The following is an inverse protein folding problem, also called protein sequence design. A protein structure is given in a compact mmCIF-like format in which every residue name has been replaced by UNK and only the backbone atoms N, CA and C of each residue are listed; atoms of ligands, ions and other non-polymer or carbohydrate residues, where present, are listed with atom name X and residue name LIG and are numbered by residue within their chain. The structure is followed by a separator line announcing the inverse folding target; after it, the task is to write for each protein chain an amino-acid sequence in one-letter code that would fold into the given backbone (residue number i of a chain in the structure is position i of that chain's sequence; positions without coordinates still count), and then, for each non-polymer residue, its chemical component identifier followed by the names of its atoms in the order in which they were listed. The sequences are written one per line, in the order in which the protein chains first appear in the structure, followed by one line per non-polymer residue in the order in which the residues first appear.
data_IF_445930918202
#
_entry.id   IF_445930918202
#
_cell.length_a   1.000
_cell.length_b   1.000
_cell.length_c   1.000
_cell.angle_alpha   90.00
_cell.angle_beta   90.00
_cell.angle_gamma   90.00
#
_symmetry.space_group_name_H-M   'P 1'
#
loop_
_entity.id
_entity.type
_entity.pdbx_description
1 polymer ?
#
# COMPACT_ATOMS: atom_id res chain seq x y z
N UNK A 1 -2.55 -7.95 19.37
CA UNK A 1 -2.30 -8.23 17.77
C UNK A 1 -1.24 -6.84 16.99
N UNK A 2 -0.16 -7.14 16.67
CA UNK A 2 0.40 -6.17 16.01
C UNK A 2 0.36 -5.99 14.88
N UNK A 3 0.25 -6.69 14.24
CA UNK A 3 -0.02 -6.07 13.08
C UNK A 3 -1.97 -6.77 12.38
N UNK A 4 -2.29 -5.77 11.58
CA UNK A 4 -4.07 -6.26 11.12
C UNK A 4 -4.38 -5.25 9.98
N UNK A 5 -5.22 -5.98 9.04
CA UNK A 5 -5.48 -5.40 7.54
C UNK A 5 -7.16 -5.15 7.93
N UNK A 6 -7.77 -3.62 7.61
CA UNK A 6 -8.95 -3.87 7.60
C UNK A 6 -9.42 -2.93 5.93
N UNK A 7 -9.95 -3.59 5.72
CA UNK A 7 -10.58 -3.66 3.78
C UNK A 7 -12.09 -3.33 3.69
N UNK A 8 -12.11 -2.86 3.19
CA UNK A 8 -13.87 -2.51 2.70
C UNK A 8 -13.67 -2.01 0.81
N UNK A 9 -14.74 -2.86 0.16
CA UNK A 9 -14.81 -2.63 -1.13
C UNK A 9 -16.15 -2.79 -1.80
N UNK A 10 -16.19 -2.05 -2.25
CA UNK A 10 -17.65 -1.58 -3.20
C UNK A 10 -17.73 -1.60 -5.16
N UNK A 11 -18.45 -2.32 -5.33
CA UNK A 11 -18.18 -2.14 -6.83
C UNK A 11 -19.78 -1.68 -7.55
N UNK A 12 -20.29 -0.78 -8.48
CA UNK A 12 -20.88 -1.14 -9.49
C UNK A 12 -20.50 -1.40 -10.74
N UNK A 13 -21.33 -2.45 -11.33
CA UNK A 13 -20.89 -2.27 -12.84
C UNK A 13 -22.51 -2.74 -13.82
N UNK A 14 -22.64 -1.44 -14.80
CA UNK A 14 -23.79 -1.25 -15.67
C UNK A 14 -23.18 -1.25 -16.83
N UNK A 15 -24.57 -2.40 -17.80
CA UNK A 15 -23.61 -2.71 -18.99
C UNK A 15 -25.12 -2.44 -20.29
N UNK A 16 -26.03 -1.00 -20.25
CA UNK A 16 -26.58 -1.07 -21.31
C UNK A 16 -26.35 -1.50 -21.83
N UNK A 17 -27.52 -1.92 -23.53
CA UNK A 17 -27.08 -2.12 -24.74
C UNK A 17 -28.45 -1.37 -25.32
N UNK A 18 -28.23 -0.60 -26.29
CA UNK A 18 -29.22 -0.21 -27.65
C UNK A 18 -28.70 -0.37 -28.94
N UNK A 19 -29.74 0.45 -29.51
CA UNK A 19 -29.71 0.09 -31.25
C UNK A 19 -29.68 -1.49 -31.46
N UNK A 20 -30.52 -2.26 -30.89
CA UNK A 20 -31.00 -3.46 -30.73
C UNK A 20 -29.18 -4.24 -30.90
N UNK A 21 -29.21 -3.97 -29.89
CA UNK A 21 -27.58 -4.76 -29.60
C UNK A 21 -26.65 -4.19 -30.78
N UNK A 22 -26.33 -3.44 -31.13
CA UNK A 22 -25.14 -2.20 -32.04
C UNK A 22 -24.34 -1.61 -31.04
N UNK A 23 -24.88 -1.08 -30.34
CA UNK A 23 -24.00 -0.11 -29.29
C UNK A 23 -24.52 -0.83 -28.01
N UNK A 24 -23.35 -1.07 -27.86
CA UNK A 24 -23.34 -1.96 -25.99
C UNK A 24 -22.54 -0.64 -25.03
N UNK A 25 -22.85 -0.31 -24.06
CA UNK A 25 -21.87 0.32 -22.81
C UNK A 25 -21.45 -0.49 -22.07
N UNK A 26 -20.44 -0.45 -21.42
CA UNK A 26 -20.01 -1.32 -20.16
C UNK A 26 -19.16 0.13 -18.99
N UNK A 27 -20.11 0.45 -18.23
CA UNK A 27 -19.24 0.94 -17.02
C UNK A 27 -19.23 0.02 -15.68
N UNK A 28 -18.26 0.28 -15.19
CA UNK A 28 -17.47 -0.20 -13.94
C UNK A 28 -16.87 1.28 -13.26
N UNK A 29 -17.46 1.18 -12.17
CA UNK A 29 -16.97 1.90 -10.96
C UNK A 29 -16.44 1.31 -9.87
N UNK A 30 -15.74 1.39 -9.00
CA UNK A 30 -15.21 1.02 -7.91
C UNK A 30 -14.14 1.45 -7.05
N UNK A 31 -14.62 1.80 -5.06
CA UNK A 31 -14.24 1.93 -4.30
C UNK A 31 -13.26 0.96 -3.09
N UNK A 32 -12.63 1.52 -3.29
CA UNK A 32 -11.78 0.66 -2.24
C UNK A 32 -11.11 1.60 -0.54
N UNK A 33 -11.57 1.25 0.60
CA UNK A 33 -10.89 1.68 1.48
C UNK A 33 -10.12 0.90 2.47
N UNK A 34 -8.41 0.89 2.45
CA UNK A 34 -8.00 0.19 3.53
C UNK A 34 -7.05 1.03 4.48
N UNK A 35 -7.11 0.14 5.68
CA UNK A 35 -6.63 0.38 6.54
C UNK A 35 -5.80 -0.39 6.81
N UNK A 36 -4.28 -0.29 7.22
CA UNK A 36 -3.38 -1.35 7.91
C UNK A 36 -2.39 -1.09 9.12
N UNK A 37 -2.12 -1.70 9.78
CA UNK A 37 -1.16 -1.85 10.88
C UNK A 37 0.46 -2.39 10.35
N UNK A 38 1.15 -2.44 10.21
CA UNK A 38 2.39 -2.71 10.28
C UNK A 38 3.38 -2.83 11.46
N UNK A 39 4.09 -4.13 11.43
CA UNK A 39 4.98 -3.94 12.40
C UNK A 39 6.55 -4.56 12.18
N UNK A 40 7.51 -4.43 12.41
CA UNK A 40 8.55 -4.86 12.05
C UNK A 40 9.06 -6.79 12.55
N UNK A 41 8.21 -7.44 11.52
CA UNK A 41 8.21 -8.87 11.82
C UNK A 41 9.34 -9.26 11.58
N UNK A 42 9.61 -8.97 10.24
CA UNK A 42 11.37 -9.55 10.01
C UNK A 42 12.32 -8.94 10.76
N UNK A 43 12.82 -8.03 11.62
CA UNK A 43 13.69 -7.30 12.80
C UNK A 43 13.26 -8.79 13.92
N UNK A 44 12.08 -8.97 14.24
CA UNK A 44 11.89 -9.50 15.51
C UNK A 44 12.08 -10.66 15.24
N UNK A 45 12.14 -11.49 14.38
CA UNK A 45 12.01 -12.71 13.95
C UNK A 45 13.85 -12.73 14.43
N UNK A 46 14.56 -12.01 13.35
CA UNK A 46 15.89 -11.97 13.21
C UNK A 46 16.85 -11.98 14.71
N UNK A 47 15.91 -10.61 15.94
CA UNK A 47 16.28 -10.69 17.00
C UNK A 47 16.10 -12.01 17.66
N UNK A 48 15.08 -12.64 17.17
CA UNK A 48 14.54 -13.79 18.25
C UNK A 48 15.38 -15.03 17.80
N UNK A 49 15.96 -15.02 16.67
CA UNK A 49 17.38 -16.00 16.42
C UNK A 49 18.32 -15.59 17.23
N UNK A 50 18.75 -14.47 17.76
CA UNK A 50 20.04 -14.21 18.06
C UNK A 50 19.78 -14.15 19.11
N UNK A 51 18.69 -13.47 20.01
CA UNK A 51 18.81 -13.28 21.78
C UNK A 51 19.26 -15.06 22.21
N UNK A 52 19.96 -14.39 23.29
CA UNK A 52 20.48 -15.22 24.78
C UNK A 52 18.60 -15.73 24.93
N UNK A 53 18.35 -17.12 24.79
CA UNK A 53 17.18 -18.04 25.30
C UNK A 53 17.01 -17.55 26.79
N UNK A 54 18.02 -17.70 27.89
CA UNK A 54 18.11 -17.57 28.62
C UNK A 54 17.78 -16.22 29.32
N UNK A 55 17.89 -15.41 28.71
CA UNK A 55 17.31 -13.72 28.97
C UNK A 55 16.08 -13.78 29.21
N UNK A 56 15.27 -12.66 30.22
CA UNK A 56 14.01 -12.69 30.58
C UNK A 56 13.60 -11.74 29.18
N UNK A 57 12.09 -12.21 29.12
CA UNK A 57 11.73 -11.29 28.43
C UNK A 57 11.62 -9.53 28.70
N UNK A 58 11.23 -9.33 30.14
CA UNK A 58 11.14 -8.01 31.08
C UNK A 58 12.01 -8.06 31.47
N UNK A 59 12.74 -6.98 31.97
CA UNK A 59 14.19 -6.48 32.57
C UNK A 59 13.90 -6.63 34.51
N UNK A 60 15.03 -7.08 35.02
CA UNK A 60 14.62 -6.88 36.14
C UNK A 60 15.81 -5.72 37.09
N UNK A 61 14.92 -4.59 37.56
CA UNK A 61 16.19 -3.78 37.83
C UNK A 61 15.56 -2.33 37.43
N UNK A 62 15.37 -0.99 37.98
CA UNK A 62 15.36 0.71 37.82
C UNK A 62 15.44 0.90 36.23
N UNK A 63 16.88 0.22 35.81
CA UNK A 63 17.63 0.86 34.80
C UNK A 63 16.88 0.57 33.50
N UNK A 64 16.33 -0.72 33.48
CA UNK A 64 15.10 -1.13 32.39
C UNK A 64 14.13 -0.02 32.38
N UNK A 65 13.67 0.92 32.91
CA UNK A 65 12.32 2.40 32.72
C UNK A 65 13.17 2.80 31.32
N UNK A 66 14.31 2.81 31.13
CA UNK A 66 14.89 3.57 29.96
C UNK A 66 14.83 2.96 28.80
N UNK A 67 14.23 2.02 28.75
CA UNK A 67 13.49 0.90 27.61
C UNK A 67 12.71 0.28 27.90
N UNK A 68 11.80 0.70 28.41
CA UNK A 68 10.54 0.53 28.46
C UNK A 68 9.85 -0.87 29.23
N UNK A 69 10.64 -1.03 30.33
CA UNK A 69 10.38 -2.52 31.37
C UNK A 69 11.05 -3.57 30.60
N UNK A 70 11.84 -3.42 29.26
CA UNK A 70 12.16 -4.91 28.76
C UNK A 70 13.63 -5.17 28.76
N UNK A 71 13.91 -6.45 28.97
CA UNK A 71 15.47 -6.65 28.81
C UNK A 71 15.87 -6.24 27.67
N UNK A 72 16.84 -5.41 27.99
CA UNK A 72 17.60 -5.04 26.70
C UNK A 72 19.68 -4.95 27.27
N UNK A 73 20.35 -5.01 26.42
CA UNK A 73 21.51 -5.45 26.88
C UNK A 73 21.64 -3.32 27.18
N UNK A 74 22.45 -2.33 28.34
CA UNK A 74 22.50 -1.34 28.44
C UNK A 74 23.92 -0.72 28.38
N UNK A 75 23.77 0.20 28.23
CA UNK A 75 25.21 1.50 28.38
C UNK A 75 24.62 2.71 29.11
N UNK A 76 25.60 3.11 29.41
CA UNK A 76 25.47 4.65 29.54
C UNK A 76 24.52 5.67 28.75
N UNK A 77 24.01 6.49 29.25
CA UNK A 77 23.68 7.43 28.26
C UNK A 77 24.96 8.42 27.45
N UNK A 78 23.64 8.29 25.95
CA UNK A 78 25.17 9.29 25.23
C UNK A 78 25.23 10.98 25.63
N UNK A 79 26.17 11.42 25.37
CA UNK A 79 26.43 12.79 25.79
C UNK A 79 25.25 13.76 25.08
N UNK A 80 24.80 13.63 24.17
CA UNK A 80 23.84 13.90 22.96
C UNK A 80 22.62 14.38 24.09
N UNK A 81 22.29 13.71 25.57
CA UNK A 81 21.08 13.29 26.10
C UNK A 81 21.52 14.26 27.49
N UNK A 82 21.15 15.71 27.49
CA UNK A 82 21.41 16.57 28.47
C UNK A 82 21.15 16.42 29.32
N UNK A 83 19.54 16.05 29.34
CA UNK A 83 18.78 15.24 30.51
C UNK A 83 19.30 14.53 31.56
N UNK A 84 18.87 15.08 32.88
CA UNK A 84 19.82 14.51 33.93
C UNK A 84 19.08 13.47 34.43
N UNK A 85 17.94 13.10 34.52
CA UNK A 85 17.30 12.26 35.44
C UNK A 85 17.05 10.93 33.97
N UNK A 86 17.83 10.99 32.51
CA UNK A 86 17.98 9.91 31.95
C UNK A 86 19.34 9.39 31.70
N UNK A 87 19.72 8.13 32.34
CA UNK A 87 20.79 7.41 32.92
C UNK A 87 21.41 6.55 31.81
N UNK A 88 20.67 5.59 31.57
CA UNK A 88 20.87 4.33 30.38
C UNK A 88 20.22 4.52 29.55
N UNK A 89 20.86 3.71 28.45
CA UNK A 89 20.39 3.54 27.04
C UNK A 89 20.59 2.21 26.46
N UNK A 90 19.52 1.76 25.59
CA UNK A 90 19.69 0.36 24.86
C UNK A 90 21.52 0.50 24.56
N UNK A 91 22.25 -0.36 24.47
CA UNK A 91 23.08 -0.96 24.16
C UNK A 91 23.54 -1.04 22.43
N UNK A 92 24.81 -0.31 21.91
CA UNK A 92 24.49 -0.41 20.43
C UNK A 92 25.04 -1.81 19.92
N UNK A 93 25.11 -2.35 19.05
CA UNK A 93 25.60 -3.64 17.90
C UNK A 93 25.35 -4.45 19.15
N UNK A 94 23.82 -5.12 19.62
CA UNK A 94 23.81 -6.00 20.06
C UNK A 94 22.27 -6.19 19.81
N UNK A 95 21.66 -7.12 19.86
CA UNK A 95 20.59 -8.18 19.53
C UNK A 95 19.71 -7.31 20.17
N UNK A 96 18.27 -6.97 19.66
CA UNK A 96 17.56 -6.29 20.15
C UNK A 96 16.77 -7.44 21.15
N UNK A 97 15.78 -6.84 22.02
CA UNK A 97 14.44 -7.87 22.63
C UNK A 97 13.36 -7.81 21.62
N UNK A 98 13.28 -9.31 20.94
CA UNK A 98 12.15 -9.38 19.78
C UNK A 98 10.46 -8.82 20.19
N UNK A 99 10.40 -8.70 21.48
CA UNK A 99 8.96 -8.30 21.69
C UNK A 99 8.79 -6.74 22.49
N UNK A 100 10.30 -6.14 22.33
CA UNK A 100 10.28 -4.78 22.38
C UNK A 100 10.37 -4.10 21.05
N UNK A 101 10.98 -4.62 20.05
CA UNK A 101 10.90 -4.44 18.34
C UNK A 101 9.28 -4.04 18.05
N UNK A 102 8.64 -5.32 18.39
CA UNK A 102 6.98 -4.99 18.22
C UNK A 102 6.07 -4.20 18.70
N UNK A 103 6.15 -3.81 19.81
CA UNK A 103 5.94 -2.87 20.66
C UNK A 103 5.81 -1.45 20.77
N UNK A 104 7.22 -1.00 20.48
CA UNK A 104 8.04 0.47 20.39
C UNK A 104 7.60 0.62 18.93
N UNK A 105 7.39 -0.10 18.18
CA UNK A 105 6.73 0.34 17.05
C UNK A 105 5.02 0.35 16.03
N UNK A 106 5.29 1.55 15.59
CA UNK A 106 3.56 1.74 15.68
C UNK A 106 3.68 2.37 14.12
N UNK A 107 2.93 1.50 12.58
CA UNK A 107 2.85 1.98 11.75
C UNK A 107 1.27 1.82 11.26
N UNK A 108 1.07 2.85 10.96
CA UNK A 108 -0.53 2.56 10.58
C UNK A 108 -0.80 3.31 8.92
N UNK A 109 -0.92 2.70 8.03
CA UNK A 109 -0.99 2.94 6.60
C UNK A 109 -2.42 3.29 6.72
N UNK A 110 -3.13 4.21 5.74
CA UNK A 110 -4.52 4.39 4.90
C UNK A 110 -4.35 4.70 3.53
N UNK A 111 -5.40 3.72 2.56
CA UNK A 111 -5.46 3.83 1.85
C UNK A 111 -7.20 3.91 1.06
N UNK A 112 -7.07 5.22 0.40
CA UNK A 112 -8.23 5.26 -0.31
C UNK A 112 -8.25 4.73 -2.21
N UNK A 113 -8.94 4.25 -2.88
CA UNK A 113 -8.97 3.61 -4.11
C UNK A 113 -10.23 4.34 -5.24
N UNK A 114 -10.28 5.17 -5.90
CA UNK A 114 -11.01 5.57 -6.67
C UNK A 114 -10.55 4.93 -7.85
N UNK A 115 -11.67 3.76 -9.03
CA UNK A 115 -11.65 3.77 -10.37
C UNK A 115 -12.59 3.32 -10.96
N UNK A 116 -12.83 3.90 -12.55
CA UNK A 116 -13.92 3.96 -13.39
C UNK A 116 -13.33 3.58 -14.57
N UNK A 117 -14.13 2.54 -15.28
CA UNK A 117 -14.00 2.27 -16.65
C UNK A 117 -15.33 2.32 -17.49
N UNK A 118 -15.07 3.13 -18.41
CA UNK A 118 -16.43 3.50 -19.38
C UNK A 118 -15.73 2.46 -20.93
N UNK A 119 -16.59 1.38 -21.35
CA UNK A 119 -16.19 0.63 -22.59
C UNK A 119 -17.61 0.97 -23.67
N UNK A 120 -17.58 1.25 -24.65
CA UNK A 120 -18.20 2.13 -25.76
C UNK A 120 -17.61 0.69 -26.86
N UNK A 121 -19.06 -0.13 -27.63
CA UNK A 121 -18.78 -0.86 -28.30
C UNK A 121 -19.91 -0.72 -29.41
N UNK A 122 -19.50 -0.39 -30.51
CA UNK A 122 -20.48 0.01 -31.32
C UNK A 122 -20.22 -1.23 -32.59
N UNK A 123 -20.79 -1.58 -33.54
CA UNK A 123 -21.19 -2.33 -34.17
C UNK A 123 -21.90 -1.90 -35.42
N UNK A 124 -21.32 -1.46 -36.71
CA UNK A 124 -22.29 -0.68 -37.76
C UNK A 124 -23.58 -0.99 -38.18
N UNK A 125 -23.98 -0.48 -37.95
CA UNK A 125 -25.78 -0.76 -38.60
C UNK A 125 -25.82 -0.73 -39.95
N UNK A 126 -25.79 -2.10 -40.33
CA UNK A 126 -25.81 -2.10 -41.94
C UNK A 126 -24.84 -2.31 -42.71
N UNK A 127 -23.49 -2.13 -41.79
CA UNK A 127 -22.39 -3.03 -42.11
C UNK A 127 -21.65 -3.60 -41.12
N UNK A 128 -22.17 -4.93 -40.52
CA UNK A 128 -21.44 -5.49 -39.12
C UNK A 128 -20.25 -6.55 -38.82
N UNK A 129 -19.95 -5.95 -40.07
CA UNK A 129 -18.34 -7.02 -40.01
C UNK A 129 -17.18 -5.76 -39.51
N UNK A 130 -17.57 -4.02 -39.43
CA UNK A 130 -16.95 -3.40 -38.68
C UNK A 130 -17.17 -2.91 -37.10
N UNK A 131 -16.60 -3.10 -36.22
CA UNK A 131 -16.66 -3.11 -35.43
C UNK A 131 -15.99 -1.60 -34.73
N UNK A 132 -16.17 -1.02 -33.55
CA UNK A 132 -15.77 0.41 -33.43
C UNK A 132 -15.47 -0.16 -31.88
N UNK A 133 -14.71 0.37 -31.32
CA UNK A 133 -14.27 -0.01 -30.22
C UNK A 133 -13.55 1.12 -29.48
N UNK A 134 -14.14 1.75 -28.06
CA UNK A 134 -13.64 3.34 -27.23
C UNK A 134 -13.30 2.42 -25.90
N UNK A 135 -12.70 3.07 -25.00
CA UNK A 135 -12.35 3.09 -23.93
C UNK A 135 -11.87 3.62 -23.28
N UNK A 136 -11.93 4.74 -21.94
CA UNK A 136 -11.38 5.01 -21.17
C UNK A 136 -11.54 4.72 -19.25
N UNK A 137 -10.27 4.62 -18.95
CA UNK A 137 -10.33 4.15 -17.56
C UNK A 137 -9.87 5.08 -16.60
N UNK A 138 -9.94 5.34 -15.78
CA UNK A 138 -8.89 6.57 -14.28
C UNK A 138 -9.47 5.48 -13.22
N UNK A 139 -8.03 6.02 -12.56
CA UNK A 139 -7.50 5.72 -11.23
C UNK A 139 -6.79 6.46 -10.00
N UNK A 140 -7.99 6.72 -9.31
CA UNK A 140 -6.88 7.46 -8.20
C UNK A 140 -7.02 6.79 -6.81
N UNK A 141 -5.46 7.02 -6.00
CA UNK A 141 -5.15 6.41 -5.27
C UNK A 141 -4.67 7.47 -4.23
N UNK A 142 -5.21 7.79 -3.26
CA UNK A 142 -4.58 8.62 -1.67
C UNK A 142 -4.61 7.72 -0.87
N UNK A 143 -3.10 7.45 -0.42
CA UNK A 143 -2.57 6.83 0.67
C UNK A 143 -1.75 7.62 1.34
N UNK A 144 -2.26 7.57 2.82
CA UNK A 144 -1.20 8.09 3.93
C UNK A 144 -1.09 6.98 5.31
N UNK A 145 0.58 7.14 5.67
CA UNK A 145 1.30 7.25 6.82
C UNK A 145 1.79 7.73 7.66
N UNK A 146 1.49 6.89 8.97
CA UNK A 146 1.96 7.58 10.38
C UNK A 146 2.74 6.43 10.42
N UNK A 147 3.92 6.41 10.97
CA UNK A 147 5.25 5.87 11.71
C UNK A 147 5.51 6.55 13.15
N UNK A 148 5.23 5.76 13.91
CA UNK A 148 5.73 5.84 15.55
C UNK A 148 7.04 5.19 16.00
N UNK A 149 8.04 5.35 16.09
CA UNK A 149 8.70 5.08 17.37
C UNK A 149 8.75 5.40 18.55
N UNK A 150 8.74 4.65 19.66
CA UNK A 150 8.49 5.04 20.99
C UNK A 150 10.17 5.01 21.17
N UNK A 151 10.01 6.53 22.83
CA UNK A 151 11.37 7.31 22.60
C UNK A 151 12.29 5.37 23.73
N UNK A 152 11.13 4.54 24.03
CA UNK A 152 12.50 3.37 24.71
C UNK A 152 12.47 2.07 23.76
N UNK A 153 12.62 2.71 22.69
CA UNK A 153 13.00 1.58 21.22
C UNK A 153 14.75 1.96 21.52
N UNK A 154 15.31 0.63 21.00
CA UNK A 154 16.72 0.83 20.94
C UNK A 154 17.46 1.56 19.94
N UNK A 155 16.30 1.55 18.68
CA UNK A 155 16.72 2.16 17.44
C UNK A 155 16.74 3.73 17.21
N UNK A 156 16.05 4.57 18.31
CA UNK A 156 15.28 5.73 19.05
C UNK A 156 15.41 6.50 20.40
N UNK A 157 16.41 5.09 21.03
CA UNK A 157 15.97 5.73 22.54
C UNK A 157 16.38 7.07 23.01
N UNK A 158 15.52 7.54 23.93
CA UNK A 158 15.34 8.92 24.45
C UNK A 158 14.66 9.60 23.30
N UNK A 159 14.93 10.13 22.32
CA UNK A 159 14.31 10.59 21.18
C UNK A 159 13.00 10.25 20.37
N UNK A 160 12.72 8.59 20.55
CA UNK A 160 11.72 8.68 19.60
C UNK A 160 11.86 8.89 18.15
N UNK A 161 10.56 8.69 17.32
CA UNK A 161 10.62 9.42 15.88
C UNK A 161 8.90 8.97 15.42
N UNK A 162 8.89 10.51 14.99
CA UNK A 162 7.44 10.49 14.04
C UNK A 162 7.95 10.78 12.98
N UNK A 163 7.32 9.99 11.57
CA UNK A 163 6.99 10.14 10.30
C UNK A 163 5.83 10.08 9.89
N UNK A 164 5.54 11.10 8.81
CA UNK A 164 4.47 11.07 8.29
C UNK A 164 4.24 11.68 6.71
N UNK A 165 4.40 10.07 6.35
CA UNK A 165 4.00 10.27 4.49
C UNK A 165 2.43 10.46 4.01
N UNK A 166 3.00 10.86 3.08
CA UNK A 166 1.22 11.25 2.26
C UNK A 166 1.67 11.08 0.91
N UNK A 167 1.12 10.17 -0.10
CA UNK A 167 1.31 10.03 -1.63
C UNK A 167 -0.27 9.76 -2.10
N UNK A 168 -0.47 10.76 -3.13
CA UNK A 168 -1.32 10.60 -4.22
C UNK A 168 -0.95 10.41 -5.79
N UNK A 169 -1.43 9.26 -6.43
CA UNK A 169 -1.03 9.11 -7.78
C UNK A 169 -2.54 8.95 -8.61
N UNK A 170 -2.88 9.09 -9.70
CA UNK A 170 -3.54 9.14 -10.79
C UNK A 170 -3.47 8.74 -11.99
N UNK A 171 -3.80 7.33 -12.70
CA UNK A 171 -4.09 7.49 -13.97
C UNK A 171 -4.82 7.23 -14.83
N UNK A 172 -4.96 8.06 -15.93
CA UNK A 172 -5.83 7.49 -16.81
C UNK A 172 -5.56 7.17 -18.13
N UNK A 173 -6.17 6.39 -18.75
CA UNK A 173 -6.00 5.68 -19.82
C UNK A 173 -7.29 5.42 -20.58
N UNK A 174 -6.54 6.10 -22.14
CA UNK A 174 -7.73 5.76 -23.36
C UNK A 174 -7.05 5.02 -24.11
N UNK A 175 -7.99 4.26 -24.67
CA UNK A 175 -8.29 3.28 -26.31
C UNK A 175 -9.21 3.48 -26.86
N UNK A 176 -8.98 3.15 -28.56
CA UNK A 176 -9.91 3.19 -29.62
C UNK A 176 -9.12 2.59 -30.83
N UNK A 177 -10.15 1.73 -31.00
CA UNK A 177 -9.55 0.81 -32.26
C UNK A 177 -10.98 0.07 -32.95
N UNK A 178 -10.48 -0.02 -34.29
CA UNK A 178 -11.31 -0.77 -35.20
C UNK A 178 -10.80 -1.77 -35.78
N UNK A 179 -12.14 -2.91 -35.71
CA UNK A 179 -11.85 -4.38 -35.81
C UNK A 179 -13.09 -4.45 -37.46
N UNK A 180 -12.44 -5.41 -38.03
CA UNK A 180 -12.82 -5.52 -39.60
C UNK A 180 -12.53 -6.84 -39.48
N UNK A 181 -14.07 -7.94 -39.05
CA UNK A 181 -13.75 -9.64 -39.31
C UNK A 181 -15.00 -9.71 -40.58
N UNK A 182 -14.71 -10.16 -41.44
CA UNK A 182 -15.49 -10.82 -42.81
C UNK A 182 -14.65 -12.32 -43.17
N UNK A 183 -15.97 -13.36 -43.33
CA UNK A 183 -15.95 -14.55 -44.21
C UNK A 183 -16.01 -14.43 -45.31
N UNK A 184 -14.69 -14.51 -46.62
CA UNK A 184 -14.57 -14.46 -48.00
C UNK A 184 -14.69 -16.22 -48.15
N UNK A 185 -16.15 -17.13 -48.59
CA UNK A 185 -15.96 -18.13 -48.60
C UNK A 185 -15.56 -19.33 -47.45
N UNK A 186 -14.16 -19.94 -47.80
CA UNK A 186 -13.50 -20.23 -46.78
C UNK A 186 -12.65 -20.11 -46.62
N UNK A 187 -12.13 -18.22 -46.40
CA UNK A 187 -11.29 -17.72 -45.31
C UNK A 187 -12.08 -16.61 -44.95
N UNK A 188 -11.37 -16.55 -43.33
CA UNK A 188 -11.92 -15.75 -42.54
C UNK A 188 -10.84 -14.56 -42.24
N UNK A 189 -11.01 -13.15 -42.59
CA UNK A 189 -10.11 -12.04 -42.54
C UNK A 189 -10.16 -10.99 -41.18
N UNK A 190 -9.70 -10.93 -40.21
CA UNK A 190 -9.65 -10.34 -39.22
C UNK A 190 -8.39 -9.37 -39.20
N UNK A 191 -9.07 -7.99 -38.98
CA UNK A 191 -7.85 -7.15 -39.56
C UNK A 191 -8.32 -5.76 -38.13
N UNK A 192 -7.65 -5.55 -36.72
CA UNK A 192 -7.86 -4.30 -36.60
C UNK A 192 -6.33 -3.48 -36.50
N UNK A 193 -7.09 -2.50 -35.80
CA UNK A 193 -6.43 -1.09 -35.69
C UNK A 193 -6.40 0.00 -34.68
N UNK A 194 -6.03 0.71 -34.34
CA UNK A 194 -6.27 1.39 -33.05
C UNK A 194 -5.22 2.11 -32.30
N UNK A 195 -5.43 3.14 -31.80
CA UNK A 195 -4.73 3.60 -30.50
C UNK A 195 -4.97 3.59 -29.35
N UNK A 196 -3.70 3.78 -28.08
CA UNK A 196 -3.97 3.73 -27.18
C UNK A 196 -3.17 4.99 -26.33
N UNK A 197 -3.32 5.65 -25.00
CA UNK A 197 -2.93 6.41 -24.55
C UNK A 197 -2.90 6.39 -23.16
N UNK A 198 -2.01 6.65 -22.34
CA UNK A 198 -1.69 6.63 -20.95
C UNK A 198 -1.06 7.53 -20.11
N UNK A 199 -1.73 7.56 -19.00
CA UNK A 199 -0.94 9.20 -18.41
C UNK A 199 -1.16 9.05 -17.07
N UNK A 200 0.20 8.91 -16.69
CA UNK A 200 0.41 8.65 -14.75
C UNK A 200 0.75 9.55 -14.46
N UNK A 201 1.02 10.16 -12.93
CA UNK A 201 1.50 10.79 -11.98
C UNK A 201 1.17 10.48 -10.47
N UNK A 202 2.43 10.38 -9.81
CA UNK A 202 2.32 10.48 -9.00
C UNK A 202 3.51 11.24 -7.32
N UNK A 203 3.07 12.22 -7.09
CA UNK A 203 3.26 12.98 -5.87
C UNK A 203 3.02 12.78 -4.45
N UNK A 204 4.29 13.09 -3.51
CA UNK A 204 4.27 12.53 -2.40
C UNK A 204 5.19 13.21 -1.60
N UNK A 205 4.58 13.67 -0.10
CA UNK A 205 5.78 14.60 0.64
C UNK A 205 5.45 13.36 2.16
N UNK A 206 6.71 13.66 2.54
CA UNK A 206 6.92 12.96 4.12
C UNK A 206 7.36 14.45 4.79
#
# INVERSE_FOLDING_TARGET
KTTWMKRFNTSVNVAPSFLDKHLNFNFTAKYMFEKDRYAKVGDAIGNALSMDPTQPVYGNGEDYKYVGGYFQYLQNKSDQISDPDWKKMAASQVTQNPVAVLDNYKCIAKSNDISGNLEVDYKIHGFEDLHLHAAIGAQYTDGKQDETISKYSYSNNYFGYYGYDHAYKYSIEGKAFAEYAHQFGVHDIDIMAGAEQSHYHRTGYN
#
